data_IF_274677466897
#
_entry.id   IF_274677466897
#
_cell.length_a   1.000
_cell.length_b   1.000
_cell.length_c   1.000
_cell.angle_alpha   90.00
_cell.angle_beta   90.00
_cell.angle_gamma   90.00
#
_symmetry.space_group_name_H-M   'P 1'
#
loop_
_entity.id
_entity.type
_entity.pdbx_description
1 polymer ?
#
# COMPACT_ATOMS: atom_id res chain seq x y z
N UNK A 1 5.78 10.92 8.29
CA UNK A 1 4.24 10.08 7.93
C UNK A 1 4.89 8.71 7.88
N UNK A 2 5.07 7.88 9.68
CA UNK A 2 5.26 6.33 9.29
C UNK A 2 3.76 5.80 8.87
N UNK A 3 4.12 4.95 7.94
CA UNK A 3 3.09 3.72 7.90
C UNK A 3 2.38 3.45 8.93
N UNK A 4 2.61 4.01 10.26
CA UNK A 4 1.27 3.80 11.29
C UNK A 4 0.15 3.24 11.67
N UNK A 5 -0.46 1.85 10.86
CA UNK A 5 -1.29 1.38 12.04
C UNK A 5 -1.17 0.41 12.85
N UNK A 6 -1.58 0.75 14.24
CA UNK A 6 -1.61 0.14 15.40
C UNK A 6 -1.72 -1.27 15.32
N UNK A 7 -0.67 -2.35 15.58
CA UNK A 7 -0.43 -3.80 15.34
C UNK A 7 -1.81 -4.66 15.57
N UNK A 8 -2.40 -4.09 16.12
CA UNK A 8 -3.85 -4.82 17.05
C UNK A 8 -5.06 -3.83 16.40
N UNK A 9 -5.13 -3.40 15.14
CA UNK A 9 -6.70 -2.82 14.81
C UNK A 9 -7.48 -4.17 14.00
N UNK A 10 -8.18 -4.99 15.11
CA UNK A 10 -9.42 -6.18 14.63
C UNK A 10 -10.06 -5.90 14.34
N UNK A 11 -10.20 -4.45 13.65
CA UNK A 11 -11.20 -3.44 13.39
C UNK A 11 -11.19 -2.26 12.19
N UNK A 12 -11.56 -2.07 11.08
CA UNK A 12 -11.35 -1.31 10.73
C UNK A 12 -12.17 0.46 10.91
N UNK A 13 -11.66 1.15 11.33
CA UNK A 13 -12.49 2.51 12.02
C UNK A 13 -12.73 3.06 10.83
N UNK A 14 -11.81 3.26 9.76
CA UNK A 14 -12.71 4.57 8.54
C UNK A 14 -11.64 3.89 7.34
N UNK A 15 -12.44 2.67 6.73
CA UNK A 15 -11.93 2.34 5.57
C UNK A 15 -11.47 2.76 4.38
N UNK A 16 -12.01 4.52 4.44
CA UNK A 16 -10.81 5.30 3.43
C UNK A 16 -9.95 5.43 3.60
N UNK A 17 -9.05 6.43 4.92
CA UNK A 17 -8.43 6.20 5.29
C UNK A 17 -7.46 4.84 5.27
N UNK A 18 -7.95 4.07 5.54
CA UNK A 18 -6.91 2.57 6.01
C UNK A 18 -6.67 2.02 4.72
N UNK A 19 -8.08 1.74 3.72
CA UNK A 19 -7.61 1.48 2.12
C UNK A 19 -6.40 2.42 1.54
N UNK A 20 -6.60 3.90 1.59
CA UNK A 20 -5.74 4.55 0.74
C UNK A 20 -4.34 4.68 1.27
N UNK A 21 -4.15 3.93 2.94
CA UNK A 21 -2.89 4.05 3.36
C UNK A 21 -1.61 3.00 3.12
N UNK A 22 -2.86 1.73 3.14
CA UNK A 22 -2.46 0.48 2.90
C UNK A 22 -2.21 0.90 1.37
N UNK A 23 -2.66 1.61 0.25
CA UNK A 23 -2.43 1.59 -1.19
C UNK A 23 -0.96 2.12 -1.58
N UNK A 24 -0.81 3.31 -0.09
CA UNK A 24 0.67 4.02 -0.45
C UNK A 24 1.28 3.68 0.23
N UNK A 25 1.07 2.25 1.28
CA UNK A 25 2.34 1.71 1.80
C UNK A 25 2.53 0.37 0.75
N UNK A 26 2.10 0.22 -0.12
CA UNK A 26 2.00 -0.70 -1.40
C UNK A 26 2.71 -0.18 -2.56
N UNK A 27 2.31 1.10 -3.04
CA UNK A 27 3.38 2.49 -3.55
C UNK A 27 4.82 2.38 -3.15
N UNK A 28 4.92 2.54 -2.22
CA UNK A 28 6.99 2.30 -1.25
C UNK A 28 7.30 1.46 -1.83
N UNK A 29 6.55 -0.02 -1.53
CA UNK A 29 7.39 -1.45 -0.89
C UNK A 29 7.84 -1.42 -3.12
N UNK A 30 6.62 -1.39 -3.70
CA UNK A 30 7.26 -1.32 -5.23
C UNK A 30 7.73 -0.34 -5.65
N UNK A 31 7.78 0.83 -5.10
CA UNK A 31 8.58 1.68 -5.49
C UNK A 31 9.95 1.32 -5.60
N UNK A 32 10.29 0.97 -4.28
CA UNK A 32 11.51 0.76 -3.83
C UNK A 32 12.30 -0.17 -4.92
N UNK A 33 11.41 -1.38 -5.15
CA UNK A 33 12.02 -2.23 -5.79
C UNK A 33 12.95 -3.01 -5.46
N UNK A 34 13.72 -3.05 -4.34
CA UNK A 34 14.29 -3.64 -3.80
C UNK A 34 13.75 -4.36 -2.66
N UNK A 35 14.07 -6.00 -2.70
CA UNK A 35 13.80 -6.95 -1.68
C UNK A 35 14.42 -7.05 0.07
N UNK A 36 15.76 -6.76 -0.57
CA UNK A 36 16.07 -6.31 1.04
C UNK A 36 15.80 -5.15 2.09
N UNK A 37 15.52 -4.06 1.17
CA UNK A 37 15.01 -2.76 1.36
C UNK A 37 13.60 -2.65 2.11
N UNK A 38 12.98 -3.86 1.58
CA UNK A 38 11.15 -4.03 1.41
C UNK A 38 10.78 -5.06 2.62
N UNK A 39 11.75 -6.26 3.15
CA UNK A 39 11.71 -6.62 4.20
C UNK A 39 12.19 -6.33 5.00
N UNK A 40 13.33 -4.87 5.25
CA UNK A 40 13.58 -4.18 6.01
C UNK A 40 12.49 -3.73 6.70
N UNK A 41 11.73 -2.85 5.78
CA UNK A 41 11.06 -1.91 6.50
C UNK A 41 9.51 -3.27 6.96
N UNK A 42 9.09 -3.99 6.43
CA UNK A 42 7.99 -4.62 6.55
C UNK A 42 8.49 -5.33 8.09
N UNK A 43 10.06 -5.86 8.06
CA UNK A 43 9.93 -6.38 9.20
C UNK A 43 10.40 -5.00 10.90
N UNK A 44 10.65 -3.83 10.87
CA UNK A 44 10.50 -2.89 11.32
C UNK A 44 9.56 -2.13 11.75
N UNK A 45 8.96 -1.68 10.70
CA UNK A 45 7.20 -1.17 10.57
C UNK A 45 6.14 -2.05 10.10
N UNK A 46 5.56 -2.86 11.40
CA UNK A 46 4.39 -3.98 11.00
C UNK A 46 3.44 -3.34 10.91
N UNK A 47 3.54 -1.74 10.53
CA UNK A 47 2.44 -0.60 9.98
C UNK A 47 1.72 -0.95 8.95
N UNK A 48 2.95 -1.36 7.79
CA UNK A 48 2.71 -1.76 6.52
C UNK A 48 1.49 -2.43 6.24
N UNK A 49 1.27 -3.42 7.48
CA UNK A 49 0.19 -4.65 7.88
C UNK A 49 -0.73 -4.54 7.86
N UNK A 50 -1.84 -4.38 6.89
CA UNK A 50 -3.39 -4.64 7.80
C UNK A 50 -4.09 -5.82 7.32
N UNK A 51 -4.16 -6.48 8.12
CA UNK A 51 -4.81 -8.27 8.33
C UNK A 51 -5.55 -8.21 7.59
N UNK A 52 -6.85 -7.47 7.89
CA UNK A 52 -7.81 -7.68 7.34
C UNK A 52 -8.32 -6.91 5.43
N UNK A 53 -7.66 -5.96 5.55
CA UNK A 53 -7.84 -4.77 3.94
C UNK A 53 -6.27 -6.05 3.22
N UNK A 54 -5.40 -6.48 3.71
CA UNK A 54 -4.32 -7.55 3.05
C UNK A 54 -5.41 -8.98 2.53
N UNK A 55 -5.98 -9.49 3.33
CA UNK A 55 -6.87 -10.55 3.19
C UNK A 55 -8.33 -10.27 2.10
N UNK A 56 -8.59 -9.24 2.27
CA UNK A 56 -9.71 -9.03 1.21
C UNK A 56 -9.50 -8.38 -0.36
N UNK A 57 -7.98 -7.81 -0.12
CA UNK A 57 -7.69 -6.33 -1.20
C UNK A 57 -6.17 -6.48 -1.46
N UNK A 58 -5.76 -7.71 -1.01
CA UNK A 58 -4.28 -8.22 -1.48
C UNK A 58 -3.93 -7.61 -3.11
N UNK A 59 -4.60 -8.32 -4.16
CA UNK A 59 -4.56 -8.33 -5.14
C UNK A 59 -4.57 -7.01 -5.80
N UNK A 60 -5.83 -6.22 -5.45
CA UNK A 60 -6.00 -4.68 -5.50
C UNK A 60 -4.51 -3.77 -5.18
N UNK A 61 -4.32 -4.15 -4.04
CA UNK A 61 -3.34 -3.49 -3.75
C UNK A 61 -1.58 -3.61 -4.51
N UNK A 62 -1.22 -4.87 -5.08
CA UNK A 62 0.02 -5.63 -5.47
C UNK A 62 -0.55 -4.84 -6.96
N UNK A 63 -1.78 -4.88 -7.13
CA UNK A 63 -1.90 -3.65 -8.99
C UNK A 63 -1.52 -2.96 -8.65
N UNK A 64 -2.10 -1.65 -7.61
CA UNK A 64 -2.09 -0.46 -7.56
C UNK A 64 -0.57 -0.51 -7.41
N UNK A 65 0.21 -1.17 -6.35
CA UNK A 65 1.64 -0.60 -6.46
C UNK A 65 2.80 -1.21 -8.06
N UNK A 66 2.52 -2.51 -8.28
CA UNK A 66 3.20 -2.33 -9.69
C UNK A 66 2.99 -1.33 -11.09
N UNK A 67 1.39 -0.90 -10.76
CA UNK A 67 0.85 0.27 -11.76
C UNK A 67 1.99 1.91 -11.82
N UNK A 68 2.05 2.19 -9.72
CA UNK A 68 2.18 3.41 -9.68
C UNK A 68 3.75 3.28 -9.74
N UNK A 69 5.22 2.16 -9.80
CA UNK A 69 5.77 1.46 -9.71
C UNK A 69 6.55 1.58 -11.45
N UNK A 70 5.40 1.36 -12.23
CA UNK A 70 5.85 1.25 -13.89
C UNK A 70 5.60 2.75 -14.22
N UNK A 71 4.72 3.63 -13.40
CA UNK A 71 4.93 5.14 -13.44
C UNK A 71 6.28 6.19 -13.45
N UNK A 72 6.60 5.76 -12.48
CA UNK A 72 7.96 5.96 -11.64
C UNK A 72 8.81 5.64 -12.95
N UNK A 73 8.99 4.36 -12.78
CA UNK A 73 9.96 3.89 -14.01
C UNK A 73 10.22 4.64 -15.42
N UNK A 74 8.85 4.94 -16.03
CA UNK A 74 8.71 5.59 -17.02
C UNK A 74 8.97 7.00 -16.94
N UNK A 75 8.81 7.69 -16.20
CA UNK A 75 9.46 9.05 -15.59
C UNK A 75 10.94 9.32 -15.50
N UNK A 76 11.55 8.03 -14.93
CA UNK A 76 13.13 7.86 -14.41
C UNK A 76 13.66 7.26 -15.22
N UNK A 77 13.28 6.67 -16.63
CA UNK A 77 14.06 6.09 -18.12
C UNK A 77 14.87 7.13 -18.80
N UNK A 78 14.17 8.51 -18.24
CA UNK A 78 15.21 9.75 -18.81
C UNK A 78 16.39 10.26 -17.79
N UNK A 79 16.63 9.78 -16.74
CA UNK A 79 17.65 9.93 -15.66
C UNK A 79 18.73 9.27 -15.59
N UNK A 80 19.25 8.41 -16.24
CA UNK A 80 19.54 6.99 -15.79
C UNK A 80 21.08 6.56 -15.19
N UNK A 81 21.63 7.78 -15.37
CA UNK A 81 23.26 7.53 -15.15
C UNK A 81 23.93 8.57 -13.90
N UNK A 82 23.07 9.08 -13.02
CA UNK A 82 23.65 9.90 -12.31
C UNK A 82 22.81 9.69 -10.62
N UNK A 83 22.15 9.11 -10.19
CA UNK A 83 21.46 9.92 -9.13
C UNK A 83 21.70 8.59 -7.78
N UNK A 84 22.30 9.28 -6.53
CA UNK A 84 22.18 8.91 -5.21
C UNK A 84 20.57 7.92 -4.76
N UNK A 85 21.03 7.10 -4.26
CA UNK A 85 20.47 6.18 -3.89
C UNK A 85 19.16 7.07 -3.04
N UNK A 86 19.39 8.24 -2.40
CA UNK A 86 18.96 9.30 -1.18
C UNK A 86 17.95 9.82 -2.09
N UNK A 87 18.25 10.35 -3.16
CA UNK A 87 17.35 11.24 -3.98
C UNK A 87 16.41 10.18 -5.03
N UNK A 88 16.49 8.39 -5.22
CA UNK A 88 15.95 7.91 -5.67
C UNK A 88 14.61 7.57 -4.29
N UNK A 89 14.97 6.95 -3.22
CA UNK A 89 14.35 7.40 -2.38
C UNK A 89 12.74 8.61 -2.35
N UNK A 90 13.70 9.52 -2.14
CA UNK A 90 12.86 10.89 -2.36
C UNK A 90 11.71 10.67 -3.40
N UNK A 91 12.41 10.82 -4.77
CA UNK A 91 11.41 10.63 -5.89
C UNK A 91 10.35 9.80 -5.57
N UNK A 92 10.57 8.58 -5.00
CA UNK A 92 9.76 7.22 -4.51
C UNK A 92 8.75 7.87 -3.90
N UNK A 93 9.26 8.60 -2.21
CA UNK A 93 8.27 9.03 -1.37
C UNK A 93 7.37 9.66 -2.19
N UNK A 94 7.73 11.08 -2.64
CA UNK A 94 7.22 12.26 -3.28
C UNK A 94 5.83 11.52 -4.17
N UNK A 95 6.07 10.91 -5.09
CA UNK A 95 5.71 9.83 -5.80
C UNK A 95 4.75 9.14 -5.27
N UNK A 96 4.65 8.62 -4.44
CA UNK A 96 3.42 7.89 -3.19
C UNK A 96 2.84 8.74 -2.78
N UNK A 97 3.57 10.08 -1.93
CA UNK A 97 2.89 11.33 -1.27
C UNK A 97 1.69 11.54 -2.40
N UNK A 98 2.22 12.42 -3.15
CA UNK A 98 1.14 12.66 -4.67
C UNK A 98 -0.26 11.64 -4.72
N UNK A 99 0.41 10.74 -4.60
CA UNK A 99 -0.29 8.92 -5.12
C UNK A 99 -1.54 9.29 -4.09
N UNK A 100 -1.15 9.37 -2.87
CA UNK A 100 -2.04 9.40 -1.86
C UNK A 100 -3.09 10.07 -1.59
N UNK A 101 -2.81 12.03 -2.28
CA UNK A 101 -3.73 12.91 -2.01
C UNK A 101 -3.97 12.94 -3.37
N UNK A 102 -4.69 11.79 -4.45
CA UNK A 102 -4.64 12.15 -6.03
C UNK A 102 -6.36 11.36 -5.75
N UNK A 103 -7.29 12.33 -6.82
CA UNK A 103 -8.22 12.02 -6.91
C UNK A 103 -8.47 10.32 -7.87
N UNK A 104 -7.21 10.02 -8.67
CA UNK A 104 -7.11 8.82 -8.81
C UNK A 104 -7.09 7.68 -7.85
N UNK A 105 -6.25 7.74 -6.67
CA UNK A 105 -6.54 6.87 -5.54
C UNK A 105 -8.23 7.17 -4.99
N UNK A 106 -8.28 8.20 -4.53
CA UNK A 106 -10.31 8.56 -4.26
C UNK A 106 -11.11 7.88 -4.96
N UNK A 107 -10.88 7.52 -6.41
CA UNK A 107 -11.90 7.04 -7.17
C UNK A 107 -12.08 5.26 -6.94
N UNK A 108 -10.50 4.88 -6.84
CA UNK A 108 -10.37 3.83 -6.12
C UNK A 108 -10.84 3.26 -5.07
N UNK A 109 -10.45 3.67 -4.00
CA UNK A 109 -11.19 4.08 -2.63
C UNK A 109 -12.36 3.98 -2.77
N UNK A 110 -13.50 5.14 -3.35
CA UNK A 110 -15.32 4.63 -3.56
C UNK A 110 -15.39 3.60 -4.13
N UNK A 111 -14.47 2.80 -5.47
CA UNK A 111 -15.07 1.51 -5.68
C UNK A 111 -15.11 0.56 -4.93
N UNK A 112 -13.79 0.49 -4.22
CA UNK A 112 -13.74 -0.64 -3.29
C UNK A 112 -14.26 -0.36 -1.97
N UNK A 113 -14.91 0.78 -1.26
CA UNK A 113 -15.50 0.87 -0.42
C UNK A 113 -17.44 -0.05 -0.80
N UNK A 114 -17.69 0.07 -1.94
CA UNK A 114 -19.17 -0.39 -2.44
C UNK A 114 -18.66 -1.98 -2.28
N UNK A 115 -17.77 -2.49 -2.49
CA UNK A 115 -16.81 -4.17 -2.88
C UNK A 115 -16.93 -4.30 -0.90
N UNK A 116 -16.77 -3.42 0.00
CA UNK A 116 -16.25 -3.68 1.41
C UNK A 116 -17.49 -3.60 1.87
N UNK A 117 -18.54 -2.60 1.32
CA UNK A 117 -20.00 -2.67 2.30
C UNK A 117 -20.75 -4.08 1.67
N UNK A 118 -20.90 -4.30 0.63
CA UNK A 118 -21.37 -6.01 0.17
C UNK A 118 -21.32 -7.21 0.96
N UNK A 119 -19.62 -7.28 1.38
CA UNK A 119 -19.22 -8.10 2.54
C UNK A 119 -19.89 -8.53 3.57
N UNK A 120 -20.49 -10.10 3.18
CA UNK A 120 -21.23 -10.41 4.37
C UNK A 120 -19.83 -11.60 5.25
N UNK A 121 -19.82 -11.39 6.54
CA UNK A 121 -19.11 -12.23 7.19
C UNK A 121 -17.50 -11.80 6.83
N UNK A 122 -16.86 -10.33 7.00
CA UNK A 122 -15.74 -10.33 7.30
C UNK A 122 -14.86 -11.04 8.46
N UNK A 123 -15.70 -11.58 9.64
CA UNK A 123 -14.79 -12.80 10.04
C UNK A 123 -14.60 -14.11 9.86
N UNK A 124 -15.36 -14.54 9.20
CA UNK A 124 -15.06 -15.57 8.33
C UNK A 124 -13.87 -15.47 7.04
N UNK A 125 -13.86 -14.36 6.83
CA UNK A 125 -12.73 -13.99 5.36
C UNK A 125 -11.52 -13.89 6.07
N UNK A 126 -11.58 -13.22 7.06
CA UNK A 126 -10.49 -13.50 7.89
C UNK A 126 -9.66 -13.88 8.77
N UNK A 127 -10.77 -14.89 8.99
CA UNK A 127 -10.37 -16.58 10.09
C UNK A 127 -9.57 -17.45 8.45
N UNK A 128 -10.06 -17.50 7.44
CA UNK A 128 -9.85 -18.39 6.21
C UNK A 128 -8.20 -18.26 5.75
N UNK A 129 -8.12 -16.92 5.91
CA UNK A 129 -7.01 -16.23 5.16
C UNK A 129 -5.75 -16.39 6.65
N UNK A 130 -6.11 -16.14 7.71
CA UNK A 130 -5.28 -16.58 8.44
C UNK A 130 -5.35 -16.92 9.85
N UNK A 131 -5.82 -18.58 9.49
CA UNK A 131 -5.69 -19.49 10.63
C UNK A 131 -5.03 -19.34 11.87
N UNK A 132 -5.73 -18.93 13.05
CA UNK A 132 -4.61 -19.05 14.33
C UNK A 132 -3.94 -17.71 14.99
N UNK A 133 -4.77 -17.04 14.86
CA UNK A 133 -4.83 -15.26 15.30
C UNK A 133 -5.98 -15.31 16.88
#
# INVERSE_FOLDING_TARGET
>A
MACGVSSNKKHIQDFKKDFKFNAYCSCLLKGYNDKNITSQITRIDKSFYSPILSSIFSDEFKKIGLEESKIMTNDSIKSINTVSEAMIGKKIQLHCLNFYNSKKLDSITKLNYKKWKNLKNIDSIVNINNPGL
#
